data_IF_090679039237
#
_entry.id   IF_090679039237
#
_cell.length_a   1.000
_cell.length_b   1.000
_cell.length_c   1.000
_cell.angle_alpha   90.00
_cell.angle_beta   90.00
_cell.angle_gamma   90.00
#
_symmetry.space_group_name_H-M   'P 1'
#
loop_
_entity.id
_entity.type
_entity.pdbx_description
1 polymer ?
#
# COMPACT_ATOMS: atom_id res chain seq x y z
N UNK A 1 21.71 -32.22 8.46
CA UNK A 1 20.83 -32.09 7.35
C UNK A 1 20.15 -30.57 7.60
N UNK A 2 20.84 -29.63 6.63
CA UNK A 2 20.39 -28.94 7.21
C UNK A 2 18.88 -28.16 6.57
N UNK A 3 18.18 -27.14 6.96
CA UNK A 3 17.07 -27.22 6.69
C UNK A 3 16.92 -25.79 5.94
N UNK A 4 16.56 -26.01 4.99
CA UNK A 4 16.27 -24.27 3.30
C UNK A 4 15.61 -23.57 4.74
N UNK A 5 16.17 -22.41 5.42
CA UNK A 5 15.98 -21.26 5.48
C UNK A 5 15.10 -20.54 4.51
N UNK A 6 13.96 -20.72 4.38
CA UNK A 6 12.54 -19.44 3.89
C UNK A 6 13.25 -18.28 4.38
N UNK A 7 13.32 -17.39 3.29
CA UNK A 7 13.16 -16.13 4.18
C UNK A 7 12.03 -15.52 5.18
N UNK A 8 12.38 -14.77 5.83
CA UNK A 8 11.45 -14.55 7.24
C UNK A 8 10.76 -13.52 6.74
N UNK A 9 9.49 -13.65 6.29
CA UNK A 9 8.52 -12.39 5.89
C UNK A 9 7.86 -12.02 7.15
N UNK A 10 7.36 -10.58 7.54
CA UNK A 10 7.17 -10.35 9.05
C UNK A 10 6.60 -8.75 8.70
N UNK A 11 4.92 -8.44 9.69
CA UNK A 11 4.36 -7.31 9.86
C UNK A 11 5.25 -7.24 10.99
N UNK A 12 5.29 -5.51 11.17
CA UNK A 12 4.85 -5.30 12.51
C UNK A 12 4.41 -3.38 12.37
N UNK A 13 3.96 -2.90 13.09
CA UNK A 13 3.45 -1.40 13.66
C UNK A 13 4.53 -0.12 13.38
N UNK A 14 4.39 0.51 12.14
CA UNK A 14 4.94 1.87 12.12
C UNK A 14 5.75 2.59 13.36
N UNK A 15 7.08 2.51 12.82
CA UNK A 15 7.62 3.75 14.33
C UNK A 15 8.24 4.72 13.45
N UNK A 16 7.89 6.16 13.76
CA UNK A 16 8.50 7.34 12.99
C UNK A 16 10.18 7.34 12.36
N UNK A 17 11.07 6.64 12.57
CA UNK A 17 12.16 6.41 12.62
C UNK A 17 12.20 5.51 11.34
N UNK A 18 11.19 4.70 11.24
CA UNK A 18 10.92 3.99 9.71
C UNK A 18 11.12 5.23 8.34
N UNK A 19 10.22 6.55 8.71
CA UNK A 19 10.33 6.91 7.67
C UNK A 19 10.97 7.32 6.31
N UNK A 20 11.91 7.47 6.75
CA UNK A 20 13.36 7.84 5.74
C UNK A 20 13.30 6.70 4.75
N UNK A 21 13.72 5.30 5.02
CA UNK A 21 13.70 4.09 4.36
C UNK A 21 12.16 3.78 3.89
N UNK A 22 10.82 4.13 4.25
CA UNK A 22 9.93 3.90 3.82
C UNK A 22 9.00 4.84 2.78
N UNK A 23 10.12 6.11 2.92
CA UNK A 23 9.98 7.17 1.73
C UNK A 23 10.89 6.94 0.27
N UNK A 24 12.23 6.03 0.56
CA UNK A 24 12.84 5.37 -0.73
C UNK A 24 12.10 4.18 -1.31
N UNK A 25 11.45 3.25 -0.50
CA UNK A 25 10.88 2.42 -0.69
C UNK A 25 9.31 3.18 -2.05
N UNK A 26 9.30 3.87 -1.42
CA UNK A 26 7.56 4.92 -1.96
C UNK A 26 8.34 5.04 -3.26
N UNK A 27 9.38 5.85 -3.54
CA UNK A 27 9.92 6.46 -5.06
C UNK A 27 10.82 5.46 -5.45
N UNK A 28 11.35 4.55 -4.80
CA UNK A 28 12.02 3.30 -6.15
C UNK A 28 10.87 2.55 -6.60
N UNK A 29 9.46 2.64 -5.92
CA UNK A 29 8.31 1.81 -6.35
C UNK A 29 7.83 2.08 -7.53
N UNK A 30 7.70 3.35 -7.47
CA UNK A 30 7.29 4.29 -8.59
C UNK A 30 7.82 4.20 -9.72
N UNK A 31 9.07 4.66 -9.87
CA UNK A 31 10.51 4.62 -10.50
C UNK A 31 9.97 3.42 -11.12
N UNK A 32 10.20 2.26 -10.54
CA UNK A 32 10.71 1.12 -11.27
C UNK A 32 9.46 0.15 -11.71
N UNK A 33 8.39 0.50 -11.24
CA UNK A 33 6.59 -0.48 -11.38
C UNK A 33 5.97 0.32 -11.63
N UNK A 34 5.99 1.40 -12.38
CA UNK A 34 5.03 2.12 -12.59
C UNK A 34 5.25 2.73 -14.12
N UNK A 35 6.08 2.35 -14.62
CA UNK A 35 7.36 3.09 -15.53
C UNK A 35 5.89 2.66 -17.08
N UNK A 36 5.53 1.60 -17.13
CA UNK A 36 4.23 1.14 -18.41
C UNK A 36 2.99 1.75 -18.45
N UNK A 37 2.65 2.41 -16.99
CA UNK A 37 1.44 3.24 -17.30
C UNK A 37 1.40 4.77 -16.90
N UNK A 38 2.52 5.11 -17.11
CA UNK A 38 2.56 6.44 -16.16
C UNK A 38 3.90 6.73 -16.97
N UNK A 39 4.31 8.14 -17.48
CA UNK A 39 5.21 9.11 -17.69
C UNK A 39 6.33 9.10 -16.52
N UNK A 40 7.70 9.35 -17.37
CA UNK A 40 8.36 10.00 -16.29
C UNK A 40 7.82 11.14 -15.36
N UNK A 41 7.36 12.37 -15.90
CA UNK A 41 6.90 13.28 -15.58
C UNK A 41 5.75 12.98 -14.61
N UNK A 42 5.16 12.14 -14.61
CA UNK A 42 3.56 12.09 -13.88
C UNK A 42 4.48 11.07 -12.65
N UNK A 43 5.53 10.37 -12.85
CA UNK A 43 6.31 9.38 -12.22
C UNK A 43 6.76 10.64 -11.08
N UNK A 44 7.44 11.34 -11.58
CA UNK A 44 8.15 12.75 -10.86
C UNK A 44 6.94 13.28 -9.72
N UNK A 45 6.16 13.68 -10.33
CA UNK A 45 5.14 14.27 -9.80
C UNK A 45 4.48 13.59 -8.60
N UNK A 46 4.09 12.25 -9.10
CA UNK A 46 3.65 11.21 -7.80
C UNK A 46 5.31 11.02 -6.80
N UNK A 47 6.02 11.15 -6.84
CA UNK A 47 7.58 10.71 -6.42
C UNK A 47 7.59 12.09 -4.71
N UNK A 48 7.26 13.23 -5.61
CA UNK A 48 7.60 14.42 -4.95
C UNK A 48 6.39 14.55 -3.66
N UNK A 49 5.30 13.64 -3.63
CA UNK A 49 4.74 13.79 -2.56
C UNK A 49 4.81 13.27 -1.52
N UNK A 50 5.90 12.45 -1.23
CA UNK A 50 7.21 12.15 0.03
C UNK A 50 8.56 13.17 0.00
N UNK A 51 8.75 14.04 -0.64
CA UNK A 51 9.38 14.91 -0.82
C UNK A 51 10.12 15.70 0.58
N UNK A 52 8.83 15.73 1.80
CA UNK A 52 9.26 16.34 2.89
C UNK A 52 8.90 14.80 3.94
N UNK A 53 10.14 14.52 4.30
CA UNK A 53 10.20 13.28 5.70
C UNK A 53 9.20 13.69 6.52
N UNK A 54 9.49 15.38 6.50
CA UNK A 54 8.85 15.13 8.25
C UNK A 54 7.43 15.38 7.91
N UNK A 55 6.65 15.56 7.09
CA UNK A 55 4.79 15.55 6.30
C UNK A 55 4.83 13.55 6.42
N UNK A 56 5.27 13.30 5.41
CA UNK A 56 5.32 11.90 5.40
C UNK A 56 5.35 11.30 6.63
N UNK A 57 6.21 11.36 7.38
CA UNK A 57 6.05 10.82 9.06
C UNK A 57 4.98 11.11 9.66
N UNK A 58 4.78 12.44 9.49
CA UNK A 58 2.97 12.68 10.48
C UNK A 58 2.37 11.71 9.71
N UNK A 59 1.61 12.06 8.23
CA UNK A 59 0.98 10.93 7.98
C UNK A 59 0.33 10.00 8.06
N UNK A 60 1.80 9.12 7.81
CA UNK A 60 1.94 7.76 8.43
C UNK A 60 1.80 7.33 9.73
N UNK A 61 2.17 8.30 10.72
CA UNK A 61 1.53 8.70 11.87
C UNK A 61 0.25 8.69 12.47
N UNK A 62 -0.48 9.37 12.01
CA UNK A 62 -1.70 9.84 11.68
C UNK A 62 -2.70 8.64 11.32
N UNK A 63 -2.12 7.63 10.95
CA UNK A 63 -2.99 6.21 10.03
C UNK A 63 -2.36 5.18 10.63
N UNK A 64 -3.25 4.04 10.25
CA UNK A 64 -3.01 2.89 11.07
C UNK A 64 -1.65 2.18 9.77
N UNK A 65 -0.56 1.99 9.86
CA UNK A 65 -0.03 1.88 9.45
C UNK A 65 0.93 0.61 9.51
N UNK A 66 1.65 -0.52 8.40
CA UNK A 66 2.27 -1.39 8.75
C UNK A 66 3.26 -1.54 8.02
N UNK A 67 4.15 -2.45 8.56
CA UNK A 67 5.42 -2.35 7.66
C UNK A 67 6.21 -3.80 7.50
N UNK A 68 6.09 -3.60 6.38
CA UNK A 68 6.97 -5.87 6.10
C UNK A 68 8.25 -5.41 6.58
N UNK A 69 8.77 -6.39 6.96
CA UNK A 69 10.05 -6.76 6.52
C UNK A 69 10.23 -8.39 6.22
N UNK A 70 11.62 -8.27 5.15
CA UNK A 70 12.00 -9.94 5.09
C UNK A 70 13.39 -10.07 5.58
N UNK A 71 13.76 -10.84 6.45
CA UNK A 71 14.77 -10.83 6.78
C UNK A 71 15.17 -9.66 7.83
N UNK A 72 14.69 -9.21 8.70
CA UNK A 72 14.59 -7.58 9.04
C UNK A 72 14.88 -6.16 8.06
N UNK A 73 14.65 -6.52 6.92
CA UNK A 73 14.66 -5.16 5.88
C UNK A 73 13.16 -5.13 6.01
N UNK A 74 13.07 -3.47 6.18
CA UNK A 74 11.92 -2.82 5.41
C UNK A 74 11.87 -3.18 4.00
N UNK A 75 10.92 -3.92 4.14
CA UNK A 75 10.25 -3.76 1.92
C UNK A 75 9.17 -3.57 1.31
N UNK A 76 8.75 -3.07 2.39
CA UNK A 76 7.15 -2.69 2.30
C UNK A 76 6.15 -1.78 3.32
N UNK A 77 5.57 -1.28 2.78
CA UNK A 77 4.20 -0.51 4.09
C UNK A 77 2.88 -0.56 3.29
N UNK A 78 1.88 -0.53 4.17
CA UNK A 78 0.46 -0.05 3.76
C UNK A 78 0.13 0.84 5.02
N UNK A 79 -0.83 1.06 4.68
CA UNK A 79 -1.71 2.39 5.72
C UNK A 79 -3.50 2.54 5.49
N UNK A 80 -3.80 2.62 6.24
CA UNK A 80 -5.58 3.05 6.23
C UNK A 80 -5.13 4.21 6.90
N UNK A 81 -6.34 5.47 5.77
CA UNK A 81 -6.60 6.71 6.12
C UNK A 81 -8.34 6.63 6.81
N UNK A 82 -7.96 6.74 8.42
CA UNK A 82 -9.57 6.95 8.77
C UNK A 82 -10.06 5.21 8.96
N UNK A 83 -11.11 4.82 8.72
CA UNK A 83 -11.36 3.29 9.16
C UNK A 83 -11.41 2.55 8.04
N UNK A 84 -11.44 3.12 6.66
CA UNK A 84 -11.93 2.44 5.44
C UNK A 84 -11.48 2.78 4.18
N UNK A 85 -10.40 3.39 4.18
CA UNK A 85 -9.50 3.68 2.84
C UNK A 85 -8.52 3.38 3.05
N UNK A 86 -7.19 2.37 2.10
CA UNK A 86 -6.29 2.14 2.08
C UNK A 86 -5.83 3.03 1.47
N UNK A 87 -4.69 3.97 1.84
CA UNK A 87 -4.04 5.05 1.40
C UNK A 87 -2.63 4.62 0.66
N UNK A 88 -2.26 3.86 1.25
CA UNK A 88 -0.70 3.58 0.69
C UNK A 88 -0.77 2.11 0.66
N UNK A 89 -0.08 1.55 -0.64
CA UNK A 89 0.50 0.05 -0.43
C UNK A 89 1.91 0.25 -1.40
N UNK A 90 3.01 0.21 -1.19
CA UNK A 90 4.42 0.06 -1.70
C UNK A 90 4.77 -1.16 -0.90
N UNK A 91 5.70 -1.65 -1.98
CA UNK A 91 6.75 -2.60 -1.82
C UNK A 91 7.70 -2.40 -3.05
N UNK A 92 9.15 -2.60 -2.11
CA UNK A 92 10.14 -2.53 -2.77
C UNK A 92 10.67 -3.40 -4.12
N UNK A 93 11.04 -2.56 -4.96
CA UNK A 93 11.02 -3.44 -6.43
C UNK A 93 11.95 -4.65 -6.09
N UNK A 94 12.69 -4.79 -5.05
CA UNK A 94 13.62 -6.07 -5.44
C UNK A 94 12.68 -7.56 -4.68
N UNK A 95 11.66 -6.72 -3.64
CA UNK A 95 10.78 -8.21 -2.93
C UNK A 95 8.97 -8.12 -3.80
N UNK A 96 9.28 -7.50 -4.90
CA UNK A 96 7.83 -7.67 -5.61
C UNK A 96 7.98 -9.85 -6.38
N UNK A 97 6.49 -10.06 -6.09
CA UNK A 97 6.79 -11.64 -6.50
C UNK A 97 7.14 -12.49 -5.09
N UNK A 98 6.91 -11.88 -3.91
CA UNK A 98 7.57 -12.90 -2.73
C UNK A 98 6.31 -12.60 -2.06
N UNK A 99 5.27 -12.12 -2.29
CA UNK A 99 3.96 -11.61 -1.30
C UNK A 99 3.44 -10.59 -0.46
N UNK A 100 4.46 -9.79 -0.36
CA UNK A 100 4.59 -8.83 0.76
C UNK A 100 3.16 -7.82 0.63
N UNK A 101 2.80 -7.73 -0.78
CA UNK A 101 1.78 -6.76 -0.71
C UNK A 101 0.74 -8.00 -0.40
N UNK A 102 0.55 -8.87 -0.71
CA UNK A 102 -0.74 -9.40 -0.41
C UNK A 102 -0.93 -9.95 1.31
N UNK A 103 0.26 -10.18 1.80
CA UNK A 103 0.48 -9.55 3.35
C UNK A 103 -0.40 -8.81 3.65
N UNK A 104 0.36 -7.60 3.47
CA UNK A 104 0.18 -6.36 3.91
C UNK A 104 -1.81 -6.10 3.88
N UNK A 105 -2.40 -6.46 2.71
CA UNK A 105 -3.51 -6.43 2.31
C UNK A 105 -4.46 -7.16 3.53
N UNK A 106 -3.97 -8.13 3.99
CA UNK A 106 -4.67 -9.77 4.01
C UNK A 106 -4.60 -8.95 5.79
N UNK A 107 -3.32 -8.23 6.01
CA UNK A 107 -3.69 -7.92 7.55
C UNK A 107 -4.51 -6.60 7.52
N UNK A 108 -4.20 -5.36 7.12
CA UNK A 108 -5.45 -4.71 6.72
C UNK A 108 -6.95 -4.60 6.76
N UNK A 109 -6.90 -5.68 5.87
CA UNK A 109 -8.35 -6.03 6.18
C UNK A 109 -8.92 -6.82 7.29
N UNK A 110 -8.10 -7.18 7.76
CA UNK A 110 -8.07 -7.95 9.16
C UNK A 110 -8.37 -7.09 10.32
N UNK A 111 -7.63 -6.23 10.32
CA UNK A 111 -7.70 -4.85 11.39
C UNK A 111 -8.94 -4.14 11.23
N UNK A 112 -8.90 -3.88 9.60
CA UNK A 112 -10.34 -3.22 9.39
C UNK A 112 -11.41 -4.05 9.96
N UNK A 113 -11.65 -5.21 9.24
CA UNK A 113 -13.08 -5.81 10.02
C UNK A 113 -13.18 -6.28 11.73
N UNK A 114 -12.34 -6.08 12.20
CA UNK A 114 -12.28 -6.50 13.44
C UNK A 114 -11.94 -5.19 14.46
N UNK A 115 -12.24 -4.24 13.72
CA UNK A 115 -12.69 -2.62 13.89
C UNK A 115 -14.49 -2.50 13.70
N UNK A 116 -14.95 -3.21 12.78
CA UNK A 116 -16.30 -3.29 12.53
C UNK A 116 -16.66 -2.50 11.02
N UNK A 117 -15.22 -2.17 9.89
CA UNK A 117 -15.18 -1.99 8.78
C UNK A 117 -16.08 -2.78 7.70
N UNK A 118 -17.39 -2.20 7.37
CA UNK A 118 -17.59 -3.11 6.30
C UNK A 118 -17.65 -3.29 4.83
N UNK A 119 -16.37 -2.49 5.07
CA UNK A 119 -15.99 -2.57 3.28
C UNK A 119 -14.65 -1.32 2.89
N UNK A 120 -13.72 -1.77 2.44
CA UNK A 120 -12.87 -0.95 2.32
C UNK A 120 -12.55 -0.15 1.03
N UNK A 121 -12.13 0.61 0.21
CA UNK A 121 -12.03 1.64 -0.84
C UNK A 121 -10.79 1.57 -0.60
N UNK A 122 -10.37 1.73 -2.14
CA UNK A 122 -8.49 2.25 -2.71
C UNK A 122 -8.61 2.64 -3.50
N UNK A 123 -7.84 4.01 -3.88
CA UNK A 123 -8.01 4.85 -5.28
C UNK A 123 -6.55 4.01 -5.96
N UNK A 124 -6.69 3.03 -6.88
CA UNK A 124 -5.42 2.31 -7.17
C UNK A 124 -5.04 2.78 -8.15
N UNK A 125 -3.28 2.63 -8.62
CA UNK A 125 -3.16 3.26 -9.72
C UNK A 125 -3.75 2.29 -10.50
N UNK A 126 -3.10 2.64 -12.04
CA UNK A 126 -3.26 1.65 -13.17
C UNK A 126 -2.33 0.15 -13.20
N UNK A 127 -1.08 0.80 -12.55
CA UNK A 127 -0.04 -0.39 -12.05
C UNK A 127 -1.00 -1.46 -11.24
N UNK A 128 -1.38 -0.63 -9.92
CA UNK A 128 -1.69 -1.94 -9.04
C UNK A 128 -3.49 -2.04 -9.17
N UNK A 129 -3.87 -1.86 -9.87
CA UNK A 129 -5.22 -1.76 -10.55
C UNK A 129 -5.47 -3.53 -10.76
N UNK A 130 -4.75 -4.45 -11.05
CA UNK A 130 -4.54 -6.21 -11.11
C UNK A 130 -4.60 -6.10 -9.61
N UNK A 131 -3.77 -6.03 -9.09
CA UNK A 131 -3.20 -6.66 -7.66
C UNK A 131 -4.56 -6.85 -6.90
N UNK A 132 -5.02 -5.77 -6.90
CA UNK A 132 -6.49 -5.26 -6.35
C UNK A 132 -7.91 -6.05 -6.64
N UNK A 133 -7.71 -6.49 -7.86
CA UNK A 133 -9.32 -6.66 -8.39
C UNK A 133 -8.69 -8.60 -8.40
N UNK A 134 -7.55 -8.50 -8.15
CA UNK A 134 -8.03 -10.66 -7.99
C UNK A 134 -7.76 -10.88 -6.49
N UNK A 135 -7.50 -9.91 -5.91
CA UNK A 135 -8.15 -9.85 -4.17
C UNK A 135 -10.04 -9.43 -4.43
N UNK A 136 -10.34 -9.36 -5.09
CA UNK A 136 -12.03 -9.43 -5.17
C UNK A 136 -12.44 -7.55 -4.73
N UNK A 137 -11.86 -6.88 -5.05
CA UNK A 137 -11.79 -5.11 -5.19
C UNK A 137 -12.03 -5.17 -6.87
N UNK A 138 -13.63 -4.08 -6.20
CA UNK A 138 -14.38 -3.98 -7.77
C UNK A 138 -14.31 -2.74 -7.76
N UNK A 139 -14.05 -2.08 -8.97
CA UNK A 139 -14.03 -0.95 -9.77
C UNK A 139 -15.30 0.09 -9.67
N UNK A 140 -15.43 1.01 -8.89
CA UNK A 140 -16.33 1.66 -8.73
C UNK A 140 -16.39 3.02 -9.53
N UNK A 141 -15.25 3.85 -9.78
CA UNK A 141 -14.78 5.15 -10.74
C UNK A 141 -13.48 5.44 -11.48
N UNK A 142 -13.59 5.85 -12.32
CA UNK A 142 -12.47 6.17 -12.69
C UNK A 142 -12.28 7.85 -12.47
N UNK A 143 -10.81 8.08 -12.47
CA UNK A 143 -10.32 9.65 -11.52
C UNK A 143 -9.39 10.19 -12.24
N UNK A 144 -9.21 11.32 -12.75
CA UNK A 144 -8.31 12.08 -13.08
C UNK A 144 -7.97 12.69 -12.07
N UNK A 145 -6.53 12.64 -11.31
CA UNK A 145 -6.16 13.36 -10.21
C UNK A 145 -4.54 14.65 -10.28
N UNK A 146 -4.70 15.73 -9.84
CA UNK A 146 -3.95 16.69 -10.11
C UNK A 146 -2.80 16.14 -9.13
N UNK A 147 -1.04 16.24 -9.50
CA UNK A 147 0.00 16.35 -8.69
C UNK A 147 0.65 16.86 -9.47
N UNK A 148 0.58 18.44 -8.81
CA UNK A 148 1.84 19.35 -9.50
C UNK A 148 1.24 19.78 -10.65
N UNK A 149 1.83 19.85 -11.80
CA UNK A 149 1.60 19.92 -13.18
C UNK A 149 1.03 18.99 -13.76
N UNK A 150 1.11 17.97 -13.46
CA UNK A 150 0.93 16.63 -14.22
C UNK A 150 -0.56 16.02 -13.66
N UNK A 151 -1.25 15.68 -14.39
CA UNK A 151 -2.56 14.68 -14.34
C UNK A 151 -2.56 13.41 -14.26
N UNK A 152 -2.74 12.51 -12.96
CA UNK A 152 -2.51 11.14 -13.09
C UNK A 152 -3.86 10.13 -13.10
N UNK A 153 -3.98 9.28 -13.92
CA UNK A 153 -5.45 8.70 -13.63
C UNK A 153 -5.32 7.45 -12.72
N UNK A 154 -6.57 7.57 -12.48
CA UNK A 154 -6.87 6.12 -11.15
C UNK A 154 -7.63 5.47 -11.08
N UNK A 155 -8.48 4.18 -10.53
CA UNK A 155 -9.61 3.54 -10.22
C UNK A 155 -9.74 3.50 -8.80
N UNK A 156 -11.08 4.33 -8.26
CA UNK A 156 -11.50 3.74 -6.94
C UNK A 156 -12.05 1.80 -7.19
N UNK A 157 -11.67 1.44 -6.24
CA UNK A 157 -11.96 -0.17 -6.69
C UNK A 157 -12.97 -0.29 -4.71
N UNK A 158 -13.34 -0.73 -4.67
CA UNK A 158 -13.95 -1.13 -3.03
C UNK A 158 -13.96 -2.71 -3.02
N UNK A 159 -14.09 -3.23 -1.84
CA UNK A 159 -14.29 -4.64 -1.61
C UNK A 159 -15.14 -4.55 -0.25
N UNK A 160 -16.29 -5.48 -0.42
CA UNK A 160 -16.74 -5.81 0.98
C UNK A 160 -16.49 -7.01 1.94
N UNK A 161 -16.12 -6.49 3.05
CA UNK A 161 -15.21 -7.30 4.22
C UNK A 161 -16.28 -8.37 4.59
N UNK A 162 -15.78 -9.65 4.76
CA UNK A 162 -17.00 -10.61 5.48
C UNK A 162 -17.56 -10.34 6.82
N UNK A 163 -18.77 -10.02 6.96
CA UNK A 163 -19.66 -9.22 7.82
C UNK A 163 -19.27 -10.55 9.21
N UNK A 164 -19.21 -9.62 10.04
CA UNK A 164 -18.89 -10.44 11.12
C UNK A 164 -20.30 -10.92 11.65
N UNK A 165 -20.39 -12.19 11.80
CA UNK A 165 -21.36 -13.01 11.98
C UNK A 165 -21.76 -12.87 13.36
N UNK A 166 -22.52 -12.06 13.22
CA UNK A 166 -23.76 -12.28 14.57
C UNK A 166 -23.99 -13.54 15.47
N UNK A 167 -23.86 -13.71 16.24
CA UNK A 167 -24.53 -15.02 17.08
C UNK A 167 -25.81 -15.23 16.81
N UNK A 168 -26.48 -16.41 16.37
CA UNK A 168 -28.16 -16.35 16.25
C UNK A 168 -28.77 -15.92 17.62
#
# INVERSE_FOLDING_TARGET
MMAVAHPKLALRPFLPADAPLLREIFRDSIEELTSDDYTEAQQEAWASVADDVGEFRNKLSGQLTLVATLEGSLVGFASLEGKDKIDMLYVHPAATGQGVGAMLIDALERLAGARGTARLTVDASDSARGFFEKRGYIAQQRNSISIGDEWLANTTLQKQLAAKREAP
#
